data_IF_868841976633
#
_entry.id   IF_868841976633
#
_cell.length_a   1.000
_cell.length_b   1.000
_cell.length_c   1.000
_cell.angle_alpha   90.00
_cell.angle_beta   90.00
_cell.angle_gamma   90.00
#
_symmetry.space_group_name_H-M   'P 1'
#
loop_
_entity.id
_entity.type
_entity.pdbx_description
1 polymer ?
#
# COMPACT_ATOMS: atom_id res chain seq x y z
N UNK A 1 34.11 -22.71 -38.08
CA UNK A 1 34.36 -21.70 -37.19
C UNK A 1 33.09 -21.41 -37.51
N UNK A 2 31.20 -20.60 -36.95
CA UNK A 2 30.74 -19.74 -37.12
C UNK A 2 29.60 -20.00 -35.66
N UNK A 3 30.19 -18.67 -34.98
CA UNK A 3 29.58 -18.53 -33.76
C UNK A 3 28.58 -17.67 -33.81
N UNK A 4 26.96 -18.21 -34.07
CA UNK A 4 26.21 -17.08 -33.89
C UNK A 4 25.80 -17.03 -31.95
N UNK A 5 26.11 -15.77 -31.07
CA UNK A 5 25.31 -14.99 -29.68
C UNK A 5 24.23 -15.05 -29.96
N UNK A 6 23.18 -15.49 -29.20
CA UNK A 6 21.76 -15.03 -29.41
C UNK A 6 21.98 -13.77 -28.08
N UNK A 7 22.52 -12.89 -28.03
CA UNK A 7 21.95 -11.80 -27.52
C UNK A 7 20.93 -11.14 -27.62
N UNK A 8 19.97 -10.87 -26.47
CA UNK A 8 18.90 -10.36 -25.97
C UNK A 8 17.75 -11.16 -25.55
N UNK A 9 17.73 -11.27 -24.44
CA UNK A 9 16.74 -11.73 -23.34
C UNK A 9 16.96 -10.78 -22.00
N UNK A 10 16.85 -9.36 -22.38
CA UNK A 10 16.70 -8.79 -21.19
C UNK A 10 14.95 -9.05 -20.08
N UNK A 11 15.09 -9.59 -18.81
CA UNK A 11 14.25 -10.50 -17.96
C UNK A 11 13.04 -9.22 -18.30
N UNK A 12 12.01 -9.36 -18.41
CA UNK A 12 10.97 -8.96 -18.14
C UNK A 12 10.99 -8.43 -16.51
N UNK A 13 11.53 -7.78 -15.46
CA UNK A 13 11.01 -7.77 -14.26
C UNK A 13 9.24 -8.22 -14.31
N UNK A 14 9.02 -8.94 -13.64
CA UNK A 14 7.82 -9.60 -12.79
C UNK A 14 6.99 -7.96 -11.98
N UNK A 15 6.37 -7.83 -11.90
CA UNK A 15 5.76 -6.85 -10.97
C UNK A 15 5.75 -7.74 -9.22
N UNK A 16 6.77 -7.08 -8.48
CA UNK A 16 7.32 -7.78 -7.39
C UNK A 16 6.01 -8.05 -6.68
N UNK A 17 5.76 -8.99 -5.63
CA UNK A 17 4.29 -9.37 -5.35
C UNK A 17 4.46 -8.38 -3.52
N UNK A 18 3.43 -8.34 -3.31
CA UNK A 18 3.21 -7.91 -2.19
C UNK A 18 4.02 -8.62 -0.83
N UNK A 19 4.19 -9.64 -0.59
CA UNK A 19 4.99 -10.38 0.12
C UNK A 19 6.10 -10.02 -0.06
N UNK A 20 6.71 -9.80 -1.16
CA UNK A 20 8.26 -10.15 -1.68
C UNK A 20 8.73 -8.18 -1.40
N UNK A 21 7.68 -7.57 -1.53
CA UNK A 21 7.64 -6.23 -0.73
C UNK A 21 8.18 -5.82 0.38
N UNK A 22 7.00 -6.77 1.41
CA UNK A 22 7.31 -6.29 3.01
C UNK A 22 8.51 -7.07 3.28
N UNK A 23 9.03 -8.13 2.84
CA UNK A 23 10.21 -8.72 2.90
C UNK A 23 11.65 -8.16 2.91
N UNK A 24 11.67 -7.43 1.61
CA UNK A 24 12.66 -6.59 1.25
C UNK A 24 12.26 -5.11 1.53
N UNK A 25 11.56 -4.57 2.37
CA UNK A 25 11.43 -3.53 2.79
C UNK A 25 12.69 -3.14 3.87
N UNK A 26 13.18 -1.68 3.33
CA UNK A 26 14.61 -1.58 3.69
C UNK A 26 14.51 -1.16 5.19
N UNK A 27 13.52 -0.19 5.48
CA UNK A 27 13.28 0.18 6.82
C UNK A 27 12.74 -0.73 7.88
N UNK A 28 12.23 -2.65 7.67
CA UNK A 28 12.33 -3.36 8.44
C UNK A 28 10.68 -3.07 8.14
N UNK A 29 9.94 -4.40 7.92
CA UNK A 29 8.34 -4.66 8.15
C UNK A 29 7.37 -4.39 9.30
N UNK A 30 8.28 -4.30 10.18
CA UNK A 30 7.42 -3.27 11.15
C UNK A 30 7.07 -1.97 11.31
N UNK A 31 7.85 -1.11 10.68
CA UNK A 31 7.97 0.46 10.15
C UNK A 31 6.88 0.32 9.19
N UNK A 32 6.04 -0.39 8.07
CA UNK A 32 5.80 -0.44 7.18
C UNK A 32 4.30 -0.11 7.61
N UNK A 33 3.70 -1.21 8.52
CA UNK A 33 2.50 -1.01 9.28
C UNK A 33 1.90 0.01 9.70
N UNK A 34 2.59 0.80 10.45
CA UNK A 34 1.98 1.78 10.86
C UNK A 34 1.44 3.00 10.12
N UNK A 35 2.51 3.16 9.14
CA UNK A 35 2.63 4.07 8.16
C UNK A 35 1.30 3.98 7.40
N UNK A 36 2.02 2.35 6.34
CA UNK A 36 0.56 1.78 5.82
C UNK A 36 -1.20 2.74 6.52
N UNK A 37 -0.96 2.00 7.87
CA UNK A 37 -2.29 2.46 8.66
C UNK A 37 -2.62 3.43 8.80
N UNK A 38 -2.02 4.40 9.01
CA UNK A 38 -2.29 5.92 8.80
C UNK A 38 -2.47 6.31 6.93
N UNK A 39 -2.00 5.64 5.92
CA UNK A 39 -2.06 6.34 5.13
C UNK A 39 -3.01 5.84 4.27
N UNK A 40 -3.98 4.41 4.78
CA UNK A 40 -4.85 4.33 4.78
C UNK A 40 -6.09 4.78 5.30
N UNK A 41 -6.24 6.04 5.98
CA UNK A 41 -6.61 6.51 6.49
C UNK A 41 -7.30 7.57 5.83
N UNK A 42 -5.79 8.37 5.36
CA UNK A 42 -5.72 9.00 4.35
C UNK A 42 -6.67 8.83 2.76
N UNK A 43 -6.31 7.64 2.40
CA UNK A 43 -7.11 7.00 1.07
C UNK A 43 -8.12 6.69 1.52
N UNK A 44 -8.83 6.32 2.20
CA UNK A 44 -10.45 6.18 2.51
C UNK A 44 -11.25 7.83 2.40
N UNK A 45 -10.55 8.89 2.17
CA UNK A 45 -11.50 10.04 2.27
C UNK A 45 -11.38 10.80 1.64
N UNK A 46 -9.98 10.06 0.18
CA UNK A 46 -10.51 10.27 -1.24
C UNK A 46 -11.75 10.14 -2.38
N UNK A 47 -12.28 10.93 -2.72
CA UNK A 47 -13.18 10.48 -3.34
C UNK A 47 -13.13 9.72 -4.45
N UNK A 48 -12.21 9.25 -4.94
CA UNK A 48 -11.60 8.08 -6.21
C UNK A 48 -11.56 6.70 -5.56
N UNK A 49 -11.45 6.93 -4.06
CA UNK A 49 -11.45 5.00 -3.18
C UNK A 49 -12.71 5.22 -2.66
N UNK A 50 -13.68 6.09 -2.72
CA UNK A 50 -15.19 5.51 -2.17
C UNK A 50 -15.52 4.01 -2.10
N UNK A 51 -15.31 3.71 -3.55
CA UNK A 51 -15.69 2.62 -4.18
C UNK A 51 -14.56 0.91 -3.91
N UNK A 52 -13.61 1.39 -3.13
CA UNK A 52 -12.50 0.46 -2.55
C UNK A 52 -12.94 -0.42 -1.16
N UNK A 53 -12.94 -2.08 -0.88
CA UNK A 53 -13.34 -2.08 0.69
C UNK A 53 -11.73 -1.91 1.29
N UNK A 54 -12.06 -2.10 2.59
CA UNK A 54 -11.20 -1.94 3.87
C UNK A 54 -9.68 -2.70 3.19
N UNK A 55 -10.03 -3.51 2.77
CA UNK A 55 -8.82 -4.51 2.52
C UNK A 55 -8.14 -4.02 0.96
N UNK A 56 -8.91 -3.68 0.17
CA UNK A 56 -8.10 -2.78 -1.17
C UNK A 56 -7.48 -1.72 -0.89
N UNK A 57 -7.96 -0.27 -0.08
CA UNK A 57 -7.62 0.09 0.63
C UNK A 57 -6.29 0.18 1.06
N UNK A 58 -6.07 -0.96 2.23
CA UNK A 58 -5.11 -1.37 2.93
C UNK A 58 -3.45 -2.11 2.08
N UNK A 59 -4.21 -2.89 0.70
CA UNK A 59 -3.42 -3.44 -0.07
C UNK A 59 -2.48 -2.01 -0.75
N UNK A 60 -3.68 -0.63 -1.46
CA UNK A 60 -3.66 0.34 -1.71
C UNK A 60 -2.30 1.00 -0.93
N UNK A 61 -2.41 0.50 0.27
CA UNK A 61 -1.52 1.98 1.30
C UNK A 61 -0.61 0.93 1.54
N UNK A 62 0.05 -0.12 1.16
CA UNK A 62 0.88 -1.10 1.39
C UNK A 62 1.79 -1.30 0.11
N UNK A 63 1.09 -0.85 -0.87
CA UNK A 63 1.92 -1.16 -2.22
C UNK A 63 2.43 0.29 -2.07
N UNK A 64 1.51 1.86 -1.96
CA UNK A 64 2.29 3.09 -1.97
C UNK A 64 4.00 3.12 -1.20
N UNK A 65 3.47 2.38 0.42
CA UNK A 65 4.62 2.84 1.49
C UNK A 65 6.12 1.74 1.30
N UNK A 66 5.68 0.47 0.52
CA UNK A 66 6.34 -0.40 0.17
C UNK A 66 7.26 -0.27 -1.11
N UNK A 67 6.35 0.64 -1.51
CA UNK A 67 7.25 1.29 -3.64
C UNK A 67 7.65 2.27 -2.97
N UNK A 68 7.82 2.99 -1.63
CA UNK A 68 8.85 4.21 -1.58
C UNK A 68 8.12 5.49 -2.10
N UNK A 69 6.73 5.76 -2.44
CA UNK A 69 5.46 6.35 -2.95
C UNK A 69 5.55 7.41 -1.28
N UNK A 70 5.21 6.89 -0.55
CA UNK A 70 4.53 7.94 0.58
C UNK A 70 6.00 7.28 1.57
N UNK A 71 6.47 8.53 2.19
CA UNK A 71 7.18 8.83 3.65
C UNK A 71 5.95 8.54 4.54
N UNK A 72 6.64 8.91 5.98
CA UNK A 72 6.08 9.20 6.97
C UNK A 72 5.55 10.72 6.92
N UNK A 73 6.25 12.03 6.56
CA UNK A 73 6.38 13.02 6.20
C UNK A 73 4.99 13.60 5.87
N UNK A 74 5.05 12.57 4.52
CA UNK A 74 3.92 13.07 3.55
C UNK A 74 2.88 12.39 4.16
N UNK A 75 2.50 11.07 4.64
CA UNK A 75 1.21 10.84 5.52
C UNK A 75 0.92 11.51 6.30
N UNK A 76 1.86 12.26 7.17
CA UNK A 76 1.07 13.35 9.03
C UNK A 76 0.92 14.61 7.82
N UNK A 77 1.12 14.79 7.08
CA UNK A 77 0.91 16.06 5.72
C UNK A 77 -0.55 15.81 5.62
N UNK A 78 -1.10 14.98 4.73
CA UNK A 78 -2.22 14.37 4.45
C UNK A 78 -3.34 14.35 5.24
N UNK A 79 -2.51 13.76 6.51
CA UNK A 79 -3.27 13.17 7.34
C UNK A 79 -4.06 14.37 8.40
N UNK A 80 -2.78 15.85 8.62
CA UNK A 80 -3.42 16.88 9.20
C UNK A 80 -4.31 17.87 8.36
N UNK A 81 -4.15 17.71 7.35
CA UNK A 81 -4.81 18.77 6.05
C UNK A 81 -6.20 18.24 5.79
N UNK A 82 -6.80 17.16 7.05
CA UNK A 82 -8.16 16.82 6.27
C UNK A 82 -9.35 16.57 7.68
N UNK A 83 -10.11 17.55 7.90
CA UNK A 83 -10.84 17.65 8.48
C UNK A 83 -11.25 16.61 9.00
N UNK A 84 -11.80 15.94 10.69
CA UNK A 84 -12.31 14.62 11.02
C UNK A 84 -13.62 14.57 11.15
N UNK A 85 -14.14 14.19 9.80
CA UNK A 85 -15.05 13.11 9.71
C UNK A 85 -15.00 11.56 9.13
N UNK A 86 -15.51 10.67 10.15
CA UNK A 86 -15.35 9.50 9.67
C UNK A 86 -15.38 9.01 11.02
N UNK A 87 -16.66 8.09 11.66
CA UNK A 87 -16.65 7.13 12.61
C UNK A 87 -15.86 6.13 11.95
N UNK A 88 -15.02 5.51 13.41
CA UNK A 88 -14.72 4.55 12.88
C UNK A 88 -15.72 3.37 12.93
N UNK A 89 -16.12 2.61 12.09
CA UNK A 89 -17.51 1.10 11.95
C UNK A 89 -16.41 0.54 12.31
N UNK A 90 -16.55 0.13 13.11
CA UNK A 90 -16.02 -1.33 14.15
C UNK A 90 -17.10 -2.58 13.71
N UNK A 91 -17.24 -2.83 12.85
CA UNK A 91 -17.62 -4.13 12.50
C UNK A 91 -18.20 -4.86 13.76
N UNK A 92 -19.07 -4.72 14.39
CA UNK A 92 -19.49 -5.34 15.89
C UNK A 92 -20.54 -6.18 14.89
N UNK A 93 -20.14 -7.36 14.43
CA UNK A 93 -21.02 -8.40 14.09
C UNK A 93 -22.31 -8.90 15.23
N UNK A 94 -23.31 -8.12 15.18
CA UNK A 94 -24.53 -8.75 15.96
C UNK A 94 -25.15 -9.44 15.02
N UNK A 95 -24.93 -10.61 15.05
CA UNK A 95 -26.08 -11.56 14.43
C UNK A 95 -26.65 -12.74 16.19
N UNK A 96 -27.66 -12.03 17.05
CA UNK A 96 -28.40 -12.55 17.31
C UNK A 96 -29.80 -12.78 16.61
N UNK A 97 -30.07 -13.87 16.61
CA UNK A 97 -31.37 -14.69 15.83
C UNK A 97 -31.83 -16.11 16.32
#
# INVERSE_FOLDING_TARGET
MSKKADASKTPKEEPKTLEEMILNFPAGKYSAIPLAALWAKVLRRKEEHRHLTQNEILDLALKDVLGGEITWRDAKKFAAAAPENGEINNGAEKHAG
#
